data_IF_814606547681
#
_entry.id   IF_814606547681
#
_cell.length_a   1.000
_cell.length_b   1.000
_cell.length_c   1.000
_cell.angle_alpha   90.00
_cell.angle_beta   90.00
_cell.angle_gamma   90.00
#
_symmetry.space_group_name_H-M   'P 1'
#
loop_
_entity.id
_entity.type
_entity.pdbx_description
1 polymer ?
#
# COMPACT_ATOMS: atom_id res chain seq x y z
N UNK A 1 26.60 -36.32 44.76
CA UNK A 1 26.45 -35.91 42.89
C UNK A 1 25.12 -35.30 42.36
N UNK A 2 24.16 -35.10 43.18
CA UNK A 2 22.49 -35.25 42.74
C UNK A 2 22.35 -33.85 42.59
N UNK A 3 22.94 -32.69 43.20
CA UNK A 3 22.50 -31.53 43.49
C UNK A 3 22.50 -30.31 42.29
N UNK A 4 23.91 -31.23 41.73
CA UNK A 4 24.43 -30.10 40.12
C UNK A 4 23.48 -30.18 39.13
N UNK A 5 22.51 -31.43 38.88
CA UNK A 5 22.05 -31.76 37.80
C UNK A 5 20.60 -30.90 38.13
N UNK A 6 20.27 -30.40 39.15
CA UNK A 6 19.22 -29.79 39.60
C UNK A 6 19.21 -28.22 39.54
N UNK A 7 20.53 -28.26 39.78
CA UNK A 7 20.84 -26.62 39.56
C UNK A 7 20.65 -26.16 38.32
N UNK A 8 21.90 -27.38 37.50
CA UNK A 8 21.70 -26.68 35.56
C UNK A 8 20.12 -27.02 35.37
N UNK A 9 19.47 -28.02 35.56
CA UNK A 9 18.24 -27.68 34.93
C UNK A 9 17.29 -26.73 35.08
N UNK A 10 17.36 -26.09 36.41
CA UNK A 10 16.60 -24.42 36.68
C UNK A 10 17.48 -23.69 35.73
N UNK A 11 18.98 -23.64 35.88
CA UNK A 11 19.45 -22.49 34.92
C UNK A 11 18.91 -22.87 33.19
N UNK A 12 18.49 -23.74 32.97
CA UNK A 12 18.12 -23.97 31.31
C UNK A 12 16.90 -23.67 31.12
N UNK A 13 16.09 -23.91 32.29
CA UNK A 13 14.25 -23.87 31.90
C UNK A 13 14.08 -22.31 32.12
N UNK A 14 15.28 -21.48 32.94
CA UNK A 14 15.14 -20.00 32.70
C UNK A 14 15.34 -19.09 31.50
N UNK A 15 17.04 -20.12 31.40
CA UNK A 15 16.78 -19.34 30.26
C UNK A 15 16.28 -19.45 28.66
N UNK A 16 15.58 -20.99 29.00
CA UNK A 16 14.15 -20.88 27.55
C UNK A 16 13.27 -19.60 28.15
N UNK A 17 13.01 -19.99 29.38
CA UNK A 17 11.47 -18.86 29.67
C UNK A 17 11.98 -17.33 29.18
N UNK A 18 12.96 -17.18 29.13
CA UNK A 18 13.66 -15.49 28.86
C UNK A 18 13.56 -15.50 27.40
N UNK A 19 14.76 -16.70 26.49
CA UNK A 19 14.55 -16.69 25.45
C UNK A 19 13.46 -16.60 24.97
N UNK A 20 12.23 -17.26 25.45
CA UNK A 20 10.92 -17.53 24.91
C UNK A 20 10.34 -16.38 24.80
N UNK A 21 10.22 -15.56 25.93
CA UNK A 21 9.15 -14.82 26.66
C UNK A 21 10.09 -13.54 25.62
N UNK A 22 11.25 -13.15 25.16
CA UNK A 22 11.83 -12.33 24.62
C UNK A 22 11.10 -12.52 22.98
N UNK A 23 11.04 -13.66 22.51
CA UNK A 23 10.62 -13.97 20.90
C UNK A 23 9.50 -13.80 21.04
N UNK A 24 8.63 -13.50 21.94
CA UNK A 24 6.88 -13.02 22.07
C UNK A 24 6.34 -12.03 22.29
N UNK A 25 7.65 -11.26 22.67
CA UNK A 25 7.39 -9.89 23.11
C UNK A 25 8.07 -9.06 21.80
N UNK A 26 8.98 -9.78 21.07
CA UNK A 26 9.47 -9.27 19.98
C UNK A 26 8.48 -9.67 18.48
N UNK A 27 8.41 -10.50 18.71
CA UNK A 27 6.69 -11.18 17.67
C UNK A 27 5.65 -10.34 17.65
N UNK A 28 5.14 -9.98 19.06
CA UNK A 28 4.20 -8.75 18.97
C UNK A 28 4.45 -7.98 18.70
N UNK A 29 5.43 -6.94 18.97
CA UNK A 29 5.99 -5.97 18.66
C UNK A 29 6.50 -5.52 17.22
N UNK A 30 6.96 -6.36 16.64
CA UNK A 30 7.04 -6.42 15.07
C UNK A 30 5.95 -6.49 14.16
N UNK A 31 4.70 -7.68 14.84
CA UNK A 31 3.60 -7.84 13.97
C UNK A 31 2.48 -6.54 13.86
N UNK A 32 2.66 -5.61 15.21
CA UNK A 32 1.76 -4.19 15.24
C UNK A 32 2.61 -3.66 14.67
N UNK A 33 3.77 -3.68 14.66
CA UNK A 33 4.60 -2.20 13.88
C UNK A 33 4.25 -2.62 12.13
N UNK A 34 4.64 -3.97 11.62
CA UNK A 34 4.14 -4.12 10.61
C UNK A 34 2.89 -3.91 9.79
N UNK A 35 1.94 -4.13 11.08
CA UNK A 35 0.14 -3.88 10.21
C UNK A 35 0.24 -2.19 10.61
N UNK A 36 0.90 -1.77 11.19
CA UNK A 36 0.53 -0.04 11.51
C UNK A 36 1.62 0.93 9.73
N UNK A 37 2.61 0.14 9.66
CA UNK A 37 2.94 0.05 8.09
C UNK A 37 2.06 -0.09 7.20
N UNK A 38 1.69 -0.90 7.09
CA UNK A 38 0.83 -1.70 6.25
C UNK A 38 -0.15 -0.90 5.98
N UNK A 39 -1.07 -0.39 6.89
CA UNK A 39 -2.56 0.64 7.19
C UNK A 39 -1.66 2.14 7.05
N UNK A 40 -0.93 2.32 6.86
CA UNK A 40 -0.39 3.92 6.23
C UNK A 40 -0.33 3.97 4.62
N UNK A 41 0.06 2.87 4.15
CA UNK A 41 0.63 2.64 2.79
C UNK A 41 -1.03 2.99 2.03
N UNK A 42 -1.75 1.62 2.52
CA UNK A 42 -3.20 1.49 2.07
C UNK A 42 -3.79 2.77 2.05
N UNK A 43 -3.59 3.49 3.46
CA UNK A 43 -4.83 4.60 3.49
C UNK A 43 -3.83 5.61 2.49
N UNK A 44 -2.52 5.69 2.74
CA UNK A 44 -2.30 6.61 0.96
C UNK A 44 -2.93 6.42 -0.13
N UNK A 45 -2.36 5.21 -0.44
CA UNK A 45 -3.04 4.90 -1.95
C UNK A 45 -4.03 5.13 -1.88
N UNK A 46 -5.15 5.12 -1.26
CA UNK A 46 -6.32 5.27 -1.21
C UNK A 46 -6.69 6.82 -1.39
N UNK A 47 -5.93 7.40 -0.43
CA UNK A 47 -6.20 9.02 -0.48
C UNK A 47 -5.49 9.75 -1.93
N UNK A 48 -4.73 9.14 -2.56
CA UNK A 48 -4.19 9.52 -3.65
C UNK A 48 -4.83 9.28 -4.92
N UNK A 49 -5.91 7.80 -4.64
CA UNK A 49 -6.66 8.08 -5.91
C UNK A 49 -7.81 8.62 -6.01
N UNK A 50 -8.41 8.91 -4.31
CA UNK A 50 -9.36 9.96 -3.86
C UNK A 50 -9.43 10.87 -5.07
N UNK A 51 -7.75 11.63 -4.38
CA UNK A 51 -7.33 13.18 -5.44
C UNK A 51 -7.37 13.10 -6.84
N UNK A 52 -7.54 11.62 -7.30
CA UNK A 52 -7.06 11.59 -9.04
C UNK A 52 -8.39 11.96 -9.62
N UNK A 53 -8.25 13.46 -9.77
CA UNK A 53 -9.75 13.91 -10.98
C UNK A 53 -9.06 13.84 -12.30
N UNK A 54 -9.80 12.79 -13.11
CA UNK A 54 -9.58 13.19 -14.66
C UNK A 54 -10.13 14.28 -14.92
N UNK A 55 -9.02 14.55 -16.23
CA UNK A 55 -9.21 15.59 -16.96
C UNK A 55 -10.95 15.58 -17.51
N UNK A 56 -11.35 16.99 -17.13
CA UNK A 56 -12.83 16.88 -17.89
C UNK A 56 -12.35 17.42 -19.83
N UNK A 57 -11.76 16.48 -20.56
CA UNK A 57 -11.76 16.89 -21.63
C UNK A 57 -12.89 16.13 -22.42
N UNK A 58 -13.77 17.00 -22.40
CA UNK A 58 -15.20 17.04 -23.59
C UNK A 58 -14.41 17.63 -24.46
N UNK A 59 -13.49 17.09 -25.78
CA UNK A 59 -13.04 17.58 -26.56
C UNK A 59 -14.05 17.66 -27.69
N UNK A 60 -15.13 18.99 -27.31
CA UNK A 60 -16.04 19.06 -28.51
C UNK A 60 -15.22 19.51 -29.79
N UNK A 61 -15.40 18.70 -30.73
CA UNK A 61 -14.83 18.98 -31.73
C UNK A 61 -15.99 19.58 -33.09
N UNK A 62 -15.86 20.75 -32.84
CA UNK A 62 -17.31 21.31 -33.65
C UNK A 62 -16.27 21.22 -35.20
N UNK A 63 -17.25 20.32 -35.67
CA UNK A 63 -16.97 20.33 -37.02
C UNK A 63 -17.81 21.48 -38.48
N UNK A 64 -16.82 22.63 -38.56
CA UNK A 64 -17.48 23.18 -39.26
C UNK A 64 -17.88 22.57 -40.79
N UNK A 65 -18.97 22.02 -41.42
CA UNK A 65 -19.30 21.79 -42.58
C UNK A 65 -19.63 22.54 -43.73
N UNK A 66 -18.44 22.88 -44.22
CA UNK A 66 -18.80 24.22 -45.78
C UNK A 66 -19.21 23.46 -47.02
N UNK A 67 -20.48 23.85 -47.49
CA UNK A 67 -20.92 23.52 -48.83
C UNK A 67 -20.34 24.23 -49.71
N UNK A 68 -18.87 23.74 -50.83
CA UNK A 68 -18.77 24.15 -51.74
C UNK A 68 -19.31 23.62 -52.90
N UNK A 69 -19.20 24.53 -54.17
CA UNK A 69 -20.42 23.82 -55.18
C UNK A 69 -20.20 22.66 -56.04
N UNK A 70 -18.67 21.78 -55.52
CA UNK A 70 -18.38 20.74 -55.42
C UNK A 70 -19.01 19.50 -54.92
N UNK A 71 -18.84 20.20 -53.52
CA UNK A 71 -19.25 18.87 -52.37
C UNK A 71 -19.49 19.90 -50.96
N UNK A 72 -19.41 18.76 -49.78
CA UNK A 72 -19.64 18.95 -48.39
C UNK A 72 -17.95 18.74 -48.35
N UNK A 73 -17.17 19.95 -47.65
CA UNK A 73 -16.29 19.60 -46.89
C UNK A 73 -15.91 20.05 -45.81
N UNK A 74 -15.17 19.34 -44.94
CA UNK A 74 -15.45 18.99 -43.46
C UNK A 74 -13.66 19.55 -42.89
N UNK A 75 -13.60 20.64 -42.12
CA UNK A 75 -12.46 20.43 -41.76
C UNK A 75 -12.56 20.26 -39.99
N UNK A 76 -11.48 19.10 -39.73
CA UNK A 76 -11.01 18.47 -38.50
C UNK A 76 -10.35 19.30 -38.04
N UNK A 77 -10.23 20.83 -38.33
CA UNK A 77 -9.11 21.34 -37.19
C UNK A 77 -9.20 22.09 -35.65
N UNK A 78 -10.65 22.02 -35.89
CA UNK A 78 -11.28 22.87 -34.54
C UNK A 78 -10.43 24.01 -34.19
N UNK A 79 -9.86 25.25 -35.19
CA UNK A 79 -9.41 26.20 -34.68
C UNK A 79 -10.23 27.21 -35.23
#
# INVERSE_FOLDING_TARGET
>A
MRSFSHTALAMFQSTIALVSGLLIVSALFFGVMAMAIAGLVIGFAGAVLANFRPPETRAVVTLEARRTGRGWSVDPSGR
#
